data_IF_635998811630
#
_entry.id   IF_635998811630
#
_cell.length_a   1.000
_cell.length_b   1.000
_cell.length_c   1.000
_cell.angle_alpha   90.00
_cell.angle_beta   90.00
_cell.angle_gamma   90.00
#
_symmetry.space_group_name_H-M   'P 1'
#
loop_
_entity.id
_entity.type
_entity.pdbx_description
1 polymer ?
#
# COMPACT_ATOMS: atom_id res chain seq x y z
N UNK A 1 -19.80 -6.01 -23.49
CA UNK A 1 -19.59 -6.96 -22.31
C UNK A 1 -21.19 -7.18 -21.86
N UNK A 2 -21.61 -8.29 -21.22
CA UNK A 2 -22.22 -8.46 -20.45
C UNK A 2 -22.01 -8.36 -18.48
N UNK A 3 -23.61 -8.07 -18.46
CA UNK A 3 -23.57 -8.13 -16.60
C UNK A 3 -23.26 -9.54 -16.08
N UNK A 4 -22.85 -9.76 -15.24
CA UNK A 4 -22.96 -10.95 -14.35
C UNK A 4 -24.17 -11.34 -13.90
N UNK A 5 -24.43 -12.61 -14.15
CA UNK A 5 -26.02 -13.02 -14.43
C UNK A 5 -26.41 -13.55 -12.88
N UNK A 6 -25.04 -13.80 -12.11
CA UNK A 6 -25.50 -14.36 -10.64
C UNK A 6 -24.76 -13.11 -9.84
N UNK A 7 -25.19 -12.55 -9.10
CA UNK A 7 -25.06 -11.65 -7.96
C UNK A 7 -25.68 -11.15 -6.93
N UNK A 8 -24.87 -11.25 -6.04
CA UNK A 8 -25.46 -10.79 -4.58
C UNK A 8 -25.47 -9.00 -3.99
N UNK A 9 -26.41 -8.52 -3.90
CA UNK A 9 -25.97 -7.01 -3.46
C UNK A 9 -26.07 -7.31 -1.86
N UNK A 10 -25.25 -6.50 -1.60
CA UNK A 10 -24.57 -6.13 -0.49
C UNK A 10 -25.03 -4.40 -0.14
N UNK A 11 -25.78 -4.24 1.27
CA UNK A 11 -25.85 -2.63 1.49
C UNK A 11 -27.03 -1.87 0.49
N UNK A 12 -27.40 -0.97 0.78
CA UNK A 12 -28.50 -0.04 -0.29
C UNK A 12 -27.27 0.79 -1.13
N UNK A 13 -28.10 0.60 -2.36
CA UNK A 13 -27.29 1.35 -4.21
C UNK A 13 -28.13 2.51 -4.19
N UNK A 14 -27.55 3.57 -3.54
CA UNK A 14 -27.86 4.95 -4.14
C UNK A 14 -27.23 5.13 -5.21
N UNK A 15 -27.84 6.31 -6.28
CA UNK A 15 -27.47 6.92 -7.59
C UNK A 15 -27.31 5.89 -8.29
N UNK A 16 -26.79 6.65 -9.87
CA UNK A 16 -26.42 5.95 -11.12
C UNK A 16 -25.35 5.43 -11.01
N UNK A 17 -24.31 5.18 -9.72
CA UNK A 17 -23.08 4.05 -10.11
C UNK A 17 -23.48 2.95 -9.46
N UNK A 18 -22.88 1.62 -10.47
CA UNK A 18 -22.91 0.17 -9.72
C UNK A 18 -21.41 -0.33 -9.82
N UNK A 19 -21.24 -0.68 -8.78
CA UNK A 19 -19.97 -1.60 -8.23
C UNK A 19 -20.57 -3.03 -8.14
N UNK A 20 -19.90 -3.67 -9.24
CA UNK A 20 -19.69 -5.46 -8.97
C UNK A 20 -18.52 -5.33 -8.78
N UNK A 21 -18.59 -6.10 -7.48
CA UNK A 21 -16.79 -6.90 -7.01
C UNK A 21 -16.90 -8.48 -7.17
N UNK A 22 -16.08 -9.13 -7.95
CA UNK A 22 -15.53 -10.23 -8.18
C UNK A 22 -15.75 -10.64 -6.36
N UNK A 23 -15.66 -11.91 -6.12
CA UNK A 23 -15.40 -12.74 -4.80
C UNK A 23 -14.27 -12.87 -4.45
N UNK A 24 -13.26 -13.34 -5.49
CA UNK A 24 -11.81 -13.54 -4.76
C UNK A 24 -11.37 -11.81 -4.49
N UNK A 25 -11.54 -11.35 -4.88
CA UNK A 25 -11.46 -9.68 -4.40
C UNK A 25 -12.32 -9.47 -2.69
N UNK A 26 -13.52 -9.74 -3.13
CA UNK A 26 -13.80 -9.38 -1.62
C UNK A 26 -13.00 -10.30 -0.76
N UNK A 27 -12.84 -11.00 -0.72
CA UNK A 27 -11.77 -12.41 0.05
C UNK A 27 -11.21 -11.50 0.58
N UNK A 28 -10.08 -11.22 -0.94
CA UNK A 28 -8.38 -11.04 -0.60
C UNK A 28 -8.61 -9.19 0.52
N UNK A 29 -9.85 -8.52 -0.24
CA UNK A 29 -9.91 -6.92 0.55
C UNK A 29 -10.41 -7.77 2.56
N UNK A 30 -11.23 -8.26 2.56
CA UNK A 30 -11.25 -8.94 3.87
C UNK A 30 -10.16 -9.24 4.60
N UNK A 31 -9.08 -9.83 3.73
CA UNK A 31 -8.45 -10.33 4.34
C UNK A 31 -7.04 -8.97 4.96
N UNK A 32 -7.16 -8.16 4.09
CA UNK A 32 -5.94 -7.17 4.14
C UNK A 32 -6.74 -6.39 5.20
N UNK A 33 -8.06 -5.99 5.57
CA UNK A 33 -8.46 -5.47 7.23
C UNK A 33 -7.93 -5.94 8.24
N UNK A 34 -8.06 -7.23 8.71
CA UNK A 34 -7.82 -8.16 9.26
C UNK A 34 -6.36 -8.03 9.75
N UNK A 35 -5.37 -7.44 9.42
CA UNK A 35 -3.79 -7.40 9.81
C UNK A 35 -3.14 -6.11 9.35
N UNK A 36 -3.89 -5.45 9.68
CA UNK A 36 -3.45 -3.62 9.52
C UNK A 36 -3.90 -2.70 10.51
N UNK A 37 -4.34 -2.53 11.73
CA UNK A 37 -4.72 -1.55 12.84
C UNK A 37 -3.80 -0.34 12.75
N UNK A 38 -2.71 0.13 12.39
CA UNK A 38 -2.28 1.14 12.58
C UNK A 38 -1.84 2.13 11.19
N UNK A 39 -2.06 2.39 10.21
CA UNK A 39 -2.27 2.79 8.79
C UNK A 39 -3.38 2.57 8.13
N UNK A 40 -3.85 3.17 7.32
CA UNK A 40 -4.63 2.89 6.17
C UNK A 40 -3.81 2.20 5.10
N UNK A 41 -4.10 1.02 4.34
CA UNK A 41 -3.74 0.25 3.63
C UNK A 41 -4.33 0.80 1.84
N UNK A 42 -4.18 1.25 1.20
CA UNK A 42 -4.02 1.60 -0.13
C UNK A 42 -4.31 -0.07 -1.05
N UNK A 43 -4.97 0.11 -1.87
CA UNK A 43 -5.52 -0.81 -2.64
C UNK A 43 -5.72 -0.69 -4.25
N UNK A 44 -5.04 -0.76 -5.26
CA UNK A 44 -5.64 -0.49 -6.30
C UNK A 44 -6.70 -1.80 -6.50
N UNK A 45 -7.74 -1.16 -7.65
CA UNK A 45 -8.71 -2.26 -8.37
C UNK A 45 -8.69 -2.02 -9.58
N UNK A 46 -8.59 -3.19 -10.34
CA UNK A 46 -8.46 -4.01 -11.94
C UNK A 46 -9.79 -4.35 -12.11
N UNK A 47 -10.08 -3.66 -13.25
CA UNK A 47 -11.28 -4.66 -14.18
C UNK A 47 -12.08 -3.70 -15.44
N UNK A 48 -13.06 -3.01 -15.49
CA UNK A 48 -13.76 -2.85 -16.42
C UNK A 48 -14.80 -1.56 -16.10
N UNK A 49 -14.65 -0.88 -16.71
CA UNK A 49 -15.58 0.55 -16.42
C UNK A 49 -16.27 0.61 -17.78
N UNK A 50 -18.02 0.18 -17.33
CA UNK A 50 -18.46 0.44 -19.11
C UNK A 50 -19.86 1.65 -18.50
N UNK A 51 -20.44 2.50 -19.57
CA UNK A 51 -21.93 3.40 -19.23
C UNK A 51 -22.41 3.09 -20.20
N UNK A 52 -23.60 2.68 -19.73
CA UNK A 52 -25.08 2.12 -20.19
C UNK A 52 -26.01 3.11 -20.07
N UNK A 53 -26.99 3.44 -20.71
CA UNK A 53 -28.00 4.44 -20.38
C UNK A 53 -28.33 5.22 -18.73
N UNK A 54 -27.28 6.51 -19.31
CA UNK A 54 -26.97 7.32 -18.17
C UNK A 54 -26.41 6.44 -17.06
N UNK A 55 -26.28 4.87 -16.77
CA UNK A 55 -25.64 4.80 -15.52
C UNK A 55 -24.12 4.04 -16.11
N UNK A 56 -23.39 4.36 -14.82
CA UNK A 56 -22.17 3.70 -14.73
C UNK A 56 -21.64 2.00 -13.77
N UNK A 57 -20.98 1.64 -14.76
CA UNK A 57 -20.69 -0.10 -14.05
C UNK A 57 -19.63 -0.13 -14.09
N UNK A 58 -18.84 -0.29 -12.61
CA UNK A 58 -17.47 -0.87 -12.54
C UNK A 58 -17.89 -2.22 -11.93
N UNK A 59 -16.64 -2.93 -12.91
CA UNK A 59 -16.45 -4.44 -12.62
C UNK A 59 -15.15 -4.57 -12.39
N UNK A 60 -15.32 -4.86 -10.94
CA UNK A 60 -13.84 -5.53 -10.42
C UNK A 60 -13.29 -6.88 -10.32
N UNK A 61 -12.22 -7.08 -11.06
CA UNK A 61 -12.03 -8.38 -10.73
C UNK A 61 -10.18 -8.37 -10.56
N UNK A 62 -9.47 -7.35 -10.05
CA UNK A 62 -8.38 -7.39 -10.00
C UNK A 62 -8.56 -6.56 -8.35
N UNK A 63 -7.86 -6.78 -7.00
CA UNK A 63 -7.37 -5.79 -6.51
C UNK A 63 -5.50 -5.94 -6.05
N UNK A 64 -4.76 -5.38 -5.83
CA UNK A 64 -3.52 -5.44 -5.49
C UNK A 64 -3.63 -4.69 -4.58
N UNK A 65 -2.68 -4.90 -3.50
CA UNK A 65 -2.09 -3.74 -2.02
C UNK A 65 -0.86 -2.93 -2.93
N UNK A 66 -0.82 -1.82 -2.71
CA UNK A 66 0.06 -0.38 -3.67
C UNK A 66 1.01 -0.62 -2.42
N UNK A 67 1.23 -0.79 -1.11
CA UNK A 67 2.17 -1.07 -0.03
C UNK A 67 3.00 -1.73 -0.57
N UNK A 68 2.23 -3.31 -0.31
CA UNK A 68 3.20 -4.72 -0.42
C UNK A 68 4.05 -5.11 -1.44
N UNK A 69 3.00 -4.58 -2.73
CA UNK A 69 4.03 -4.49 -4.33
C UNK A 69 5.20 -3.80 -4.16
N UNK A 70 4.90 -2.85 -3.76
CA UNK A 70 6.39 -1.87 -3.76
C UNK A 70 7.32 -2.12 -2.70
N UNK A 71 6.87 -2.92 -1.73
CA UNK A 71 7.90 -3.33 -0.96
C UNK A 71 8.85 -4.21 -1.91
N UNK A 72 8.27 -5.30 -3.12
CA UNK A 72 9.14 -5.74 -3.70
C UNK A 72 9.57 -4.97 -5.33
N UNK A 73 9.42 -3.63 -5.08
CA UNK A 73 9.94 -3.19 -6.32
C UNK A 73 9.22 -3.14 -7.25
N UNK A 74 7.80 -3.56 -7.22
CA UNK A 74 7.10 -3.43 -8.45
C UNK A 74 6.05 -2.24 -8.05
N UNK A 75 5.54 -1.72 -9.04
CA UNK A 75 4.97 -0.49 -9.33
C UNK A 75 3.00 -0.97 -10.00
N UNK A 76 1.89 -0.53 -9.66
CA UNK A 76 0.14 -0.91 -10.14
C UNK A 76 0.51 -1.30 -11.20
N UNK A 77 2.02 -0.42 -12.19
CA UNK A 77 1.70 -1.15 -13.64
C UNK A 77 2.23 -2.67 -14.10
N UNK A 78 3.63 -2.54 -13.32
CA UNK A 78 3.91 -4.28 -13.58
C UNK A 78 2.79 -5.00 -13.10
N UNK A 79 2.43 -4.66 -11.90
CA UNK A 79 1.21 -5.92 -11.27
C UNK A 79 0.45 -6.17 -12.14
N UNK A 80 -0.62 -4.97 -13.06
CA UNK A 80 -1.52 -5.32 -14.40
C UNK A 80 -0.98 -5.98 -14.96
N UNK A 81 0.23 -5.55 -15.51
CA UNK A 81 1.28 -6.24 -17.03
C UNK A 81 0.80 -7.80 -16.53
N UNK A 82 1.33 -8.11 -15.29
CA UNK A 82 1.76 -9.19 -14.62
C UNK A 82 0.90 -10.56 -14.76
N UNK A 83 -0.30 -10.04 -14.05
CA UNK A 83 -1.73 -10.55 -13.35
C UNK A 83 -2.63 -10.43 -13.89
N UNK A 84 -3.26 -8.87 -14.06
CA UNK A 84 -4.24 -8.16 -15.35
C UNK A 84 -4.35 -7.51 -16.33
N UNK A 85 -3.62 -8.29 -17.14
CA UNK A 85 -3.18 -7.51 -18.32
C UNK A 85 -4.54 -7.07 -18.83
N UNK A 86 -5.94 -8.04 -19.12
CA UNK A 86 -7.03 -7.62 -19.66
C UNK A 86 -7.96 -6.63 -19.20
N UNK A 87 -7.14 -6.04 -18.01
CA UNK A 87 -7.74 -5.20 -16.89
C UNK A 87 -7.34 -3.71 -17.08
N UNK A 88 -8.28 -2.45 -16.89
CA UNK A 88 -7.75 -1.65 -16.63
C UNK A 88 -7.58 -1.31 -15.31
N UNK A 89 -6.63 0.22 -14.99
CA UNK A 89 -6.72 0.31 -13.40
C UNK A 89 -7.83 1.24 -13.24
N UNK A 90 -9.30 0.81 -12.59
CA UNK A 90 -10.28 1.42 -12.31
C UNK A 90 -10.13 2.48 -10.85
N UNK A 91 -9.92 2.26 -9.85
CA UNK A 91 -8.87 3.20 -8.83
C UNK A 91 -8.88 3.08 -7.97
N UNK A 92 -9.08 3.11 -6.79
CA UNK A 92 -7.99 3.30 -5.16
C UNK A 92 -9.03 2.81 -4.33
N UNK A 93 -8.83 1.81 -3.49
CA UNK A 93 -9.47 2.06 -2.04
C UNK A 93 -8.14 2.00 -0.64
N UNK A 94 -8.87 2.80 -0.24
CA UNK A 94 -8.01 2.66 0.86
C UNK A 94 -8.99 2.24 2.12
N UNK A 95 -8.68 0.99 2.87
CA UNK A 95 -8.42 0.02 3.99
C UNK A 95 -8.35 0.20 4.94
N UNK A 96 -9.00 1.40 6.23
CA UNK A 96 -9.24 1.96 7.44
C UNK A 96 -8.92 0.38 8.94
N UNK A 97 -8.05 0.45 9.84
CA UNK A 97 -8.08 -0.77 10.66
C UNK A 97 -8.98 -0.58 11.01
N UNK A 98 -10.15 -1.65 11.48
CA UNK A 98 -11.08 -1.66 12.06
C UNK A 98 -12.53 -0.91 11.86
N UNK A 99 -13.43 -1.44 12.01
CA UNK A 99 -15.06 -1.11 12.05
C UNK A 99 -15.81 -0.43 10.24
N UNK A 100 -15.27 -0.28 9.45
CA UNK A 100 -15.24 0.13 7.77
C UNK A 100 -15.99 -1.44 7.10
N UNK A 101 -17.17 -1.44 7.14
CA UNK A 101 -17.37 -2.29 5.56
C UNK A 101 -17.11 -2.06 4.27
N UNK A 102 -16.78 -2.84 4.01
CA UNK A 102 -16.42 -2.17 2.39
C UNK A 102 -17.26 -2.95 1.88
N UNK A 103 -17.80 -1.86 0.46
CA UNK A 103 -17.35 -0.18 0.14
C UNK A 103 -17.79 0.92 0.99
N UNK A 104 -17.47 1.78 0.94
CA UNK A 104 -17.75 2.73 2.70
C UNK A 104 -19.20 2.71 2.82
N UNK A 105 -19.61 2.76 4.41
CA UNK A 105 -20.79 2.39 4.93
C UNK A 105 -22.21 3.29 4.63
N UNK A 106 -22.64 3.93 2.81
CA UNK A 106 -23.50 4.48 2.52
C UNK A 106 -23.76 3.70 1.26
N UNK A 107 -22.89 3.63 0.41
CA UNK A 107 -23.41 2.66 -0.66
C UNK A 107 -23.02 1.41 -0.57
N UNK A 108 -24.25 0.44 -1.48
CA UNK A 108 -24.18 -0.55 -1.53
C UNK A 108 -23.70 -1.08 -3.14
N UNK A 109 -23.10 -2.51 -3.41
CA UNK A 109 -22.56 -2.54 -4.26
C UNK A 109 -23.06 -4.28 -4.30
N UNK A 110 -22.48 -4.71 -5.73
CA UNK A 110 -23.04 -6.02 -6.16
C UNK A 110 -21.79 -7.29 -5.83
N UNK A 111 -21.61 -8.57 -5.12
CA UNK A 111 -20.95 -9.64 -5.27
C UNK A 111 -21.01 -10.75 -6.43
N UNK A 112 -20.32 -10.31 -7.30
CA UNK A 112 -20.24 -11.57 -8.46
C UNK A 112 -19.71 -12.64 -8.37
N UNK A 113 -19.86 -13.55 -9.10
CA UNK A 113 -18.84 -14.95 -8.87
C UNK A 113 -18.69 -15.42 -10.23
N UNK A 114 -17.31 -15.59 -10.65
CA UNK A 114 -16.79 -15.64 -11.98
C UNK A 114 -16.08 -16.47 -11.77
N UNK A 115 -15.27 -17.15 -13.00
CA UNK A 115 -13.52 -18.19 -12.74
C UNK A 115 -12.83 -17.34 -13.12
N UNK A 116 -12.45 -16.32 -12.13
CA UNK A 116 -11.55 -15.43 -12.33
C UNK A 116 -9.83 -16.12 -11.76
N UNK A 117 -9.16 -16.61 -13.03
CA UNK A 117 -7.98 -17.02 -12.87
C UNK A 117 -6.60 -15.83 -12.55
N UNK A 118 -6.85 -14.89 -13.09
CA UNK A 118 -6.35 -13.51 -12.86
C UNK A 118 -5.98 -13.69 -10.99
N UNK A 119 -6.86 -13.43 -10.79
CA UNK A 119 -6.96 -12.91 -9.44
C UNK A 119 -6.64 -14.12 -8.34
N UNK A 120 -6.89 -15.39 -8.98
CA UNK A 120 -6.36 -16.12 -8.21
C UNK A 120 -4.65 -16.57 -8.59
N UNK A 121 -4.74 -16.07 -9.45
CA UNK A 121 -3.21 -16.44 -9.79
C UNK A 121 -2.29 -15.09 -8.24
N UNK A 122 -2.79 -14.47 -8.77
CA UNK A 122 -2.11 -13.22 -8.05
C UNK A 122 -2.37 -13.69 -6.06
N UNK A 123 -3.42 -13.99 -5.96
CA UNK A 123 -3.75 -14.69 -4.67
C UNK A 123 -2.49 -15.81 -4.50
N UNK A 124 -2.41 -16.68 -5.01
CA UNK A 124 -1.17 -17.63 -4.88
C UNK A 124 0.25 -17.47 -4.88
N UNK A 125 0.78 -16.41 -6.06
CA UNK A 125 1.66 -15.66 -5.80
C UNK A 125 2.11 -14.80 -4.38
N UNK A 126 0.94 -14.05 -3.94
CA UNK A 126 1.03 -13.71 -2.16
C UNK A 126 1.36 -14.58 -1.05
N UNK A 127 0.39 -16.01 -1.96
CA UNK A 127 0.87 -16.78 -0.41
C UNK A 127 2.07 -17.53 -0.66
N UNK A 128 2.87 -17.62 -2.03
CA UNK A 128 3.94 -17.82 -2.28
C UNK A 128 5.16 -17.03 -1.84
N UNK A 129 5.05 -15.53 -1.78
CA UNK A 129 5.70 -14.55 -1.29
C UNK A 129 6.06 -15.14 0.00
N UNK A 130 5.26 -15.02 0.80
CA UNK A 130 5.07 -14.87 2.18
C UNK A 130 5.58 -16.17 2.99
N UNK A 131 5.35 -17.21 2.11
CA UNK A 131 6.47 -18.43 2.62
C UNK A 131 7.80 -17.96 2.66
N UNK A 132 8.15 -17.76 1.43
CA UNK A 132 9.55 -17.70 1.16
C UNK A 132 10.01 -16.22 2.31
N UNK A 133 9.60 -15.52 2.12
CA UNK A 133 9.66 -14.33 3.50
C UNK A 133 9.98 -14.68 5.06
N UNK A 134 8.81 -15.55 5.25
CA UNK A 134 8.73 -16.53 6.76
C UNK A 134 9.75 -17.69 7.33
N UNK A 135 9.99 -18.09 5.93
CA UNK A 135 11.14 -19.17 6.02
C UNK A 135 13.06 -18.47 6.48
N UNK A 136 13.39 -17.37 6.17
CA UNK A 136 13.95 -16.47 6.25
C UNK A 136 15.05 -16.57 7.40
N UNK A 137 14.42 -17.13 8.79
CA UNK A 137 14.99 -17.05 9.77
C UNK A 137 15.40 -18.23 10.73
N UNK A 138 15.28 -19.51 9.56
CA UNK A 138 15.31 -20.89 10.66
C UNK A 138 16.63 -21.39 9.60
N UNK A 139 17.84 -21.50 10.20
CA UNK A 139 18.59 -21.99 9.32
C UNK A 139 18.64 -23.85 9.23
N UNK A 140 19.12 -24.26 8.14
CA UNK A 140 19.29 -25.65 7.56
C UNK A 140 18.08 -26.26 7.42
N UNK A 141 18.12 -26.98 6.29
CA UNK A 141 17.48 -28.31 5.86
C UNK A 141 16.70 -28.48 5.23
N UNK A 142 17.26 -29.14 4.11
CA UNK A 142 16.23 -30.23 3.24
C UNK A 142 15.24 -29.53 1.57
N UNK A 143 16.09 -29.78 0.67
CA UNK A 143 15.45 -29.89 -0.29
C UNK A 143 14.57 -30.94 -0.44
N UNK A 144 13.25 -31.34 -0.58
CA UNK A 144 12.87 -31.85 -1.81
C UNK A 144 11.11 -31.66 -1.54
N UNK A 145 10.09 -32.53 -2.94
CA UNK A 145 8.98 -32.59 -3.00
C UNK A 145 7.98 -31.40 -4.17
N UNK A 146 8.70 -31.13 -5.46
CA UNK A 146 7.90 -31.00 -6.40
C UNK A 146 6.84 -32.03 -6.40
N UNK A 147 5.01 -31.68 -6.40
CA UNK A 147 4.06 -31.79 -6.82
C UNK A 147 3.38 -32.09 -5.22
N UNK A 148 1.94 -31.75 -5.89
CA UNK A 148 0.63 -32.07 -4.70
C UNK A 148 0.46 -30.82 -3.42
N UNK A 149 -0.32 -29.45 -4.34
CA UNK A 149 -0.89 -28.68 -3.63
C UNK A 149 -2.18 -28.46 -4.60
N UNK A 150 -2.27 -28.61 -5.60
CA UNK A 150 -4.32 -28.44 -6.00
C UNK A 150 -5.19 -28.25 -4.95
N UNK A 151 -5.16 -29.63 -4.08
CA UNK A 151 -6.26 -30.06 -3.53
C UNK A 151 -6.18 -29.40 -1.52
N UNK A 152 -5.41 -28.84 -1.52
CA UNK A 152 -5.08 -28.49 0.09
C UNK A 152 -5.88 -26.91 0.23
N UNK A 153 -5.83 -26.37 -0.87
CA UNK A 153 -6.16 -24.68 -0.89
C UNK A 153 -7.47 -24.29 -0.37
N UNK A 154 -8.27 -25.46 -0.34
CA UNK A 154 -9.96 -25.01 0.09
C UNK A 154 -9.98 -24.90 1.69
N UNK A 155 -8.80 -25.87 2.52
CA UNK A 155 -9.09 -25.96 4.06
C UNK A 155 -8.47 -25.52 5.14
N UNK A 156 -7.35 -24.79 4.97
CA UNK A 156 -6.51 -23.67 5.63
C UNK A 156 -6.84 -22.54 6.01
N UNK A 157 -8.60 -22.23 6.54
CA UNK A 157 -8.73 -21.07 7.06
C UNK A 157 -8.65 -21.15 8.95
N UNK A 158 -6.95 -21.68 9.20
CA UNK A 158 -7.17 -21.38 9.86
C UNK A 158 -5.00 -21.15 10.48
N UNK A 159 -5.38 -19.90 11.13
CA UNK A 159 -3.95 -19.21 11.56
C UNK A 159 -2.73 -19.54 11.41
N UNK A 160 -1.82 -18.52 10.70
CA UNK A 160 -1.00 -17.98 11.57
C UNK A 160 -0.38 -16.20 10.84
N UNK A 161 -0.77 -15.19 11.60
CA UNK A 161 -0.12 -14.35 11.40
C UNK A 161 1.21 -14.47 10.14
N UNK A 162 0.20 -13.24 9.24
CA UNK A 162 1.05 -12.28 8.15
C UNK A 162 1.99 -11.25 8.90
N UNK A 163 3.37 -11.17 8.90
CA UNK A 163 3.87 -10.80 9.77
C UNK A 163 4.57 -9.42 9.15
N UNK A 164 4.49 -8.41 9.65
CA UNK A 164 4.10 -7.06 9.81
C UNK A 164 5.85 -6.08 9.03
N UNK A 165 6.08 -6.03 7.66
CA UNK A 165 7.31 -5.76 7.28
C UNK A 165 6.93 -3.63 7.28
N UNK A 166 5.61 -3.26 7.52
CA UNK A 166 5.28 -1.92 7.56
C UNK A 166 6.07 -1.49 9.76
N UNK A 167 6.41 -2.83 10.13
CA UNK A 167 7.28 -2.03 11.85
C UNK A 167 7.93 -1.89 11.46
N UNK A 168 8.63 -2.12 10.33
CA UNK A 168 10.65 -2.18 9.68
C UNK A 168 10.25 -1.05 8.96
N UNK A 169 10.03 -0.45 8.15
CA UNK A 169 9.59 1.21 8.07
C UNK A 169 9.37 2.10 8.77
N UNK A 170 8.36 1.68 9.78
CA UNK A 170 8.15 3.01 10.98
C UNK A 170 9.16 2.90 11.47
N UNK A 171 10.29 1.86 11.95
CA UNK A 171 11.65 1.84 12.77
C UNK A 171 12.78 3.01 12.06
N UNK A 172 12.43 2.82 10.20
CA UNK A 172 13.35 3.39 9.19
C UNK A 172 12.72 4.94 9.41
N UNK A 173 11.43 5.60 9.39
CA UNK A 173 11.01 6.78 9.50
C UNK A 173 11.43 7.47 10.65
N UNK A 174 11.36 6.73 11.83
CA UNK A 174 11.38 7.16 13.02
C UNK A 174 13.25 8.07 13.00
N UNK A 175 13.33 6.47 12.57
CA UNK A 175 15.16 6.73 12.55
C UNK A 175 15.74 7.84 11.50
N UNK A 176 15.37 8.32 10.43
CA UNK A 176 15.79 10.05 9.75
C UNK A 176 14.69 11.09 10.37
N UNK A 177 13.64 10.76 10.80
CA UNK A 177 12.90 12.14 11.69
C UNK A 177 14.02 12.55 12.65
N UNK A 178 14.78 11.56 13.53
CA UNK A 178 15.70 12.05 15.03
C UNK A 178 16.62 12.57 14.39
N UNK A 179 17.40 11.86 13.13
CA UNK A 179 18.40 12.52 12.50
C UNK A 179 18.30 13.40 11.83
N UNK A 180 17.59 14.12 11.27
CA UNK A 180 17.08 14.92 10.42
C UNK A 180 17.10 16.42 11.87
N UNK A 181 16.55 16.40 12.90
CA UNK A 181 16.20 16.79 13.87
C UNK A 181 17.59 16.94 14.72
N UNK A 182 18.60 16.03 14.73
CA UNK A 182 19.88 16.01 15.13
C UNK A 182 20.72 17.21 14.57
N UNK A 183 20.61 17.12 13.02
CA UNK A 183 21.26 18.10 12.42
C UNK A 183 21.12 19.38 12.26
N UNK A 184 19.44 19.43 12.43
CA UNK A 184 19.05 20.64 12.73
C UNK A 184 19.41 21.50 13.78
N UNK A 185 19.66 21.07 15.08
CA UNK A 185 20.03 21.15 16.30
C UNK A 185 21.41 21.86 16.14
N UNK A 186 22.15 20.41 15.70
CA UNK A 186 23.56 21.02 15.06
C UNK A 186 24.05 22.63 14.34
N UNK A 187 22.92 22.43 13.40
CA UNK A 187 23.13 23.62 12.32
C UNK A 187 22.93 25.01 13.38
N UNK A 188 21.87 25.31 14.11
CA UNK A 188 21.48 25.96 14.77
C UNK A 188 22.75 26.63 16.41
N UNK A 189 23.26 25.90 16.61
CA UNK A 189 24.62 25.86 17.24
C UNK A 189 25.50 26.20 16.80
N UNK A 190 26.00 25.96 15.43
CA UNK A 190 27.20 26.32 14.50
C UNK A 190 26.78 27.66 14.05
N UNK A 191 25.24 27.90 13.94
CA UNK A 191 24.84 29.31 13.22
C UNK A 191 24.79 30.39 14.48
N UNK A 192 24.73 30.38 15.73
CA UNK A 192 25.18 31.26 17.08
C UNK A 192 26.29 31.52 16.80
N UNK A 193 27.75 30.59 16.84
CA UNK A 193 28.72 30.97 16.68
C UNK A 193 29.66 31.74 15.68
N UNK A 194 28.88 31.67 14.81
CA UNK A 194 29.53 31.55 12.95
C UNK A 194 28.92 33.72 13.30
N UNK A 195 27.84 33.73 14.11
CA UNK A 195 27.27 35.28 13.85
C UNK A 195 28.09 36.14 15.15
N UNK A 196 28.25 35.56 16.00
CA UNK A 196 29.11 36.10 16.85
C UNK A 196 31.04 36.50 16.37
N UNK A 197 31.16 36.16 15.40
CA UNK A 197 32.49 36.03 14.67
C UNK A 197 32.11 37.13 13.85
N UNK A 198 30.88 36.87 12.96
CA UNK A 198 30.66 38.04 11.58
C UNK A 198 30.74 39.32 12.39
N UNK A 199 30.19 39.25 13.73
CA UNK A 199 29.89 41.00 14.45
C UNK A 199 31.27 41.12 14.55
N UNK A 200 32.13 40.93 15.31
CA UNK A 200 33.59 40.81 15.93
C UNK A 200 34.44 41.90 14.68
N UNK A 201 34.41 40.73 13.86
CA UNK A 201 35.37 41.09 12.05
C UNK A 201 34.94 42.13 12.13
N UNK A 202 33.29 42.55 11.66
CA UNK A 202 32.99 43.83 11.50
C UNK A 202 33.58 44.88 11.98
N UNK A 203 32.98 44.46 13.35
CA UNK A 203 33.57 45.46 14.51
C UNK A 203 34.93 45.89 14.64
N UNK A 204 36.06 45.09 14.43
CA UNK A 204 37.34 45.13 13.96
C UNK A 204 37.47 45.81 12.74
N UNK A 205 36.92 45.73 11.37
CA UNK A 205 37.25 46.61 10.25
C UNK A 205 36.95 47.69 10.53
N UNK A 206 35.76 48.06 11.09
CA UNK A 206 35.15 49.29 11.20
C UNK A 206 36.18 50.59 12.26
N UNK A 207 37.11 49.62 13.29
CA UNK A 207 38.19 50.31 13.83
C UNK A 207 39.23 50.45 13.27
N UNK A 208 39.95 49.67 12.28
CA UNK A 208 41.04 49.61 11.23
C UNK A 208 40.42 50.81 10.77
N UNK A 209 39.50 51.09 9.87
CA UNK A 209 39.17 51.72 8.92
C UNK A 209 39.57 53.18 9.56
N UNK A 210 38.84 53.56 11.22
CA UNK A 210 39.01 54.92 11.85
C UNK A 210 39.93 55.24 12.29
N UNK A 211 41.15 54.07 12.34
CA UNK A 211 42.58 54.36 12.42
C UNK A 211 43.54 54.54 11.56
N UNK A 212 42.61 54.50 10.09
CA UNK A 212 43.66 54.54 9.04
C UNK A 212 43.18 55.98 8.44
N UNK A 213 42.24 56.65 8.93
CA UNK A 213 41.78 58.03 8.76
C UNK A 213 42.93 59.40 9.16
N UNK A 214 43.80 59.94 7.54
CA UNK A 214 43.83 60.88 7.76
C UNK A 214 43.65 62.34 7.96
N UNK A 215 44.33 62.76 9.54
CA UNK A 215 43.87 64.00 10.22
C UNK A 215 43.59 65.54 9.24
#
# INVERSE_FOLDING_TARGET
MQLPAMVRQIGKINGDERVYLEDYVCTYLNELKREKEAFPLRVALFGHACRKENRKFYLIFGAASVIDELEDGRNEEQVRKEFFEEYELIGYVNIYGNKQKLPGQKDGYYIFYDKNEAMQNYLIFCYEKTRKHGNGTEDKGEKEGKEKTAEKMIHLHRKRSFFSIGDMIKRLIYGCCVIILAIAVSAINDYNKMYGFVEMTGRAAVLAESANAPD
#
